data_IF_294845029247
#
_entry.id   IF_294845029247
#
_cell.length_a   1.000
_cell.length_b   1.000
_cell.length_c   1.000
_cell.angle_alpha   90.00
_cell.angle_beta   90.00
_cell.angle_gamma   90.00
#
_symmetry.space_group_name_H-M   'P 1'
#
loop_
_entity.id
_entity.type
_entity.pdbx_description
1 polymer ?
#
# COMPACT_ATOMS: atom_id res chain seq x y z
N UNK A 1 -1.77 -29.94 9.87
CA UNK A 1 -1.46 -29.21 11.19
C UNK A 1 -1.36 -29.60 12.93
N UNK A 2 -0.33 -29.52 13.59
CA UNK A 2 -0.11 -29.90 15.07
C UNK A 2 -1.36 -29.44 15.42
N UNK A 3 -1.86 -30.19 16.77
CA UNK A 3 -2.68 -29.68 17.65
C UNK A 3 -2.66 -28.36 18.54
N UNK A 4 -1.13 -28.57 18.70
CA UNK A 4 -0.67 -27.26 19.84
C UNK A 4 -0.65 -25.76 18.84
N UNK A 5 -0.19 -25.98 17.33
CA UNK A 5 -0.31 -24.51 16.89
C UNK A 5 -1.94 -24.11 16.19
N UNK A 6 -3.02 -25.08 16.27
CA UNK A 6 -4.32 -24.94 16.27
C UNK A 6 -4.53 -23.94 18.12
N UNK A 7 -4.31 -24.84 18.43
CA UNK A 7 -4.15 -24.17 20.19
C UNK A 7 -3.32 -22.42 20.28
N UNK A 8 -2.47 -22.67 19.81
CA UNK A 8 -2.08 -21.32 19.85
C UNK A 8 -2.52 -20.23 18.87
N UNK A 9 -2.80 -20.25 18.00
CA UNK A 9 -3.99 -19.56 16.85
C UNK A 9 -4.82 -19.07 17.72
N UNK A 10 -5.70 -20.04 17.93
CA UNK A 10 -6.87 -19.64 18.74
C UNK A 10 -6.85 -18.61 20.15
N UNK A 11 -5.37 -19.11 20.88
CA UNK A 11 -5.51 -18.12 21.80
C UNK A 11 -4.80 -17.08 21.08
N UNK A 12 -4.27 -16.47 20.49
CA UNK A 12 -3.89 -15.74 19.66
C UNK A 12 -4.87 -14.67 18.88
N UNK A 13 -5.95 -15.30 18.65
CA UNK A 13 -7.57 -14.63 18.16
C UNK A 13 -8.44 -14.17 19.64
N UNK A 14 -7.80 -15.21 20.84
CA UNK A 14 -8.87 -14.45 21.81
C UNK A 14 -8.29 -13.49 22.56
N UNK A 15 -6.88 -13.48 22.63
CA UNK A 15 -6.05 -12.18 22.75
C UNK A 15 -6.35 -10.83 22.37
N UNK A 16 -6.19 -11.14 20.71
CA UNK A 16 -6.50 -10.17 19.98
C UNK A 16 -7.64 -9.61 19.90
N UNK A 17 -8.78 -10.39 20.04
CA UNK A 17 -10.31 -9.61 19.50
C UNK A 17 -11.55 -10.42 20.69
N UNK A 18 -10.99 -10.61 21.91
CA UNK A 18 -11.90 -10.93 22.85
C UNK A 18 -11.40 -10.35 24.34
N UNK A 19 -10.04 -10.71 25.04
CA UNK A 19 -9.51 -10.53 25.98
C UNK A 19 -8.16 -10.37 25.63
N UNK A 20 -7.93 -9.10 26.24
CA UNK A 20 -6.24 -8.99 26.43
C UNK A 20 -5.73 -9.52 27.21
N UNK A 21 -6.13 -9.90 28.34
CA UNK A 21 -5.47 -10.47 29.33
C UNK A 21 -5.24 -12.13 29.24
N UNK A 22 -5.84 -12.11 27.89
CA UNK A 22 -5.09 -13.89 27.76
C UNK A 22 -4.04 -13.81 27.24
N UNK A 23 -3.25 -14.36 27.61
CA UNK A 23 -1.56 -14.60 27.14
C UNK A 23 -1.61 -15.35 26.17
N UNK A 24 -0.65 -14.91 25.00
CA UNK A 24 -0.64 -15.37 23.62
C UNK A 24 0.49 -15.48 23.05
N UNK A 25 1.67 -16.24 22.50
CA UNK A 25 2.61 -16.18 21.75
C UNK A 25 1.83 -15.19 20.37
N UNK A 26 3.15 -14.28 20.29
CA UNK A 26 2.98 -12.78 19.63
C UNK A 26 3.23 -13.54 17.92
N UNK A 27 3.56 -14.88 17.37
CA UNK A 27 4.40 -15.00 16.63
C UNK A 27 2.78 -15.55 16.06
N UNK A 28 1.46 -16.22 16.60
CA UNK A 28 0.41 -16.44 16.56
C UNK A 28 -0.98 -15.65 16.57
N UNK A 29 -0.52 -14.66 16.81
CA UNK A 29 -1.73 -13.30 17.09
C UNK A 29 -1.47 -12.21 16.59
N UNK A 30 -2.94 -12.01 15.68
CA UNK A 30 -3.38 -11.13 15.14
C UNK A 30 -3.07 -10.00 15.79
N UNK A 31 -2.27 -8.95 14.64
CA UNK A 31 -1.85 -7.49 15.26
C UNK A 31 -2.54 -6.21 14.74
N UNK A 32 -2.63 -4.61 15.12
CA UNK A 32 -2.84 -3.63 14.61
C UNK A 32 -0.84 -3.19 14.06
N UNK A 33 -1.12 -3.45 12.69
CA UNK A 33 0.36 -2.45 12.28
C UNK A 33 0.03 -1.02 11.97
N UNK A 34 0.96 -0.16 12.56
CA UNK A 34 0.79 0.90 12.16
C UNK A 34 2.00 1.68 12.16
N UNK A 35 2.79 3.08 12.00
CA UNK A 35 3.59 3.79 12.23
C UNK A 35 3.81 4.48 13.54
N UNK A 36 4.40 4.36 14.60
CA UNK A 36 4.26 5.12 15.77
C UNK A 36 5.43 5.69 16.12
N UNK A 37 6.09 6.55 16.15
CA UNK A 37 7.14 6.98 16.38
C UNK A 37 7.83 7.17 17.81
N UNK A 38 6.86 7.08 18.67
CA UNK A 38 6.95 7.23 20.16
C UNK A 38 7.29 5.92 20.84
N UNK A 39 6.99 4.94 19.84
CA UNK A 39 6.94 3.13 20.82
C UNK A 39 8.02 2.59 19.68
N UNK A 40 8.62 3.87 18.52
CA UNK A 40 9.40 2.68 17.79
C UNK A 40 8.93 1.31 16.46
N UNK A 41 7.67 1.93 16.39
CA UNK A 41 7.17 0.92 15.94
C UNK A 41 6.97 1.05 14.54
N UNK A 42 6.97 0.54 13.47
CA UNK A 42 7.20 0.90 12.03
C UNK A 42 6.50 -0.25 11.35
N UNK A 43 5.59 0.16 10.25
CA UNK A 43 5.25 -0.78 8.98
C UNK A 43 6.31 -1.43 8.35
N UNK A 44 7.25 -0.90 7.80
CA UNK A 44 8.15 -1.62 7.52
C UNK A 44 9.10 -2.81 8.29
N UNK A 45 9.28 -2.30 9.53
CA UNK A 45 9.51 -3.64 10.24
C UNK A 45 8.98 -5.02 10.21
N UNK A 46 7.63 -4.67 10.41
CA UNK A 46 6.55 -6.04 10.22
C UNK A 46 6.74 -6.36 8.63
N UNK A 47 6.65 -6.01 7.67
CA UNK A 47 7.05 -6.29 6.34
C UNK A 47 8.16 -7.09 6.62
N UNK A 48 9.95 -6.36 6.72
CA UNK A 48 10.77 -7.19 7.13
C UNK A 48 11.07 -8.54 7.92
N UNK A 49 10.33 -8.33 9.07
CA UNK A 49 10.31 -9.51 9.62
C UNK A 49 9.54 -10.73 9.30
N UNK A 50 8.48 -10.47 8.61
CA UNK A 50 7.86 -11.53 8.07
C UNK A 50 8.59 -12.01 6.48
N UNK A 51 9.09 -11.09 5.86
CA UNK A 51 10.07 -11.50 4.49
C UNK A 51 11.31 -12.57 4.63
N UNK A 52 11.84 -12.05 6.26
CA UNK A 52 13.22 -12.76 6.66
C UNK A 52 12.76 -14.33 6.52
N UNK A 53 11.46 -14.89 7.52
CA UNK A 53 10.84 -15.48 8.29
C UNK A 53 10.45 -16.75 6.45
N UNK A 54 9.47 -15.99 6.03
CA UNK A 54 8.74 -17.00 4.76
C UNK A 54 9.45 -17.69 3.56
N UNK A 55 9.08 -18.62 3.08
CA UNK A 55 8.97 -19.53 2.42
C UNK A 55 8.89 -18.98 0.75
N UNK A 56 7.56 -18.28 0.74
CA UNK A 56 7.04 -17.72 -0.61
C UNK A 56 6.48 -16.35 -0.03
N UNK A 57 5.95 -15.29 -1.05
CA UNK A 57 5.64 -13.84 -0.64
C UNK A 57 4.79 -13.30 -1.91
N UNK A 58 3.64 -12.58 -1.49
CA UNK A 58 3.11 -11.92 -2.58
C UNK A 58 2.59 -10.82 -2.06
N UNK A 59 3.14 -10.00 -2.91
CA UNK A 59 2.86 -8.51 -2.83
C UNK A 59 1.97 -7.58 -3.72
N UNK A 60 0.56 -6.98 -3.09
CA UNK A 60 0.16 -6.30 -4.11
C UNK A 60 -0.32 -4.94 -3.64
N UNK A 61 0.06 -4.13 -4.06
CA UNK A 61 -0.04 -2.54 -3.70
C UNK A 61 -0.09 -1.55 -4.91
N UNK A 62 -0.98 -0.59 -4.96
CA UNK A 62 -0.72 0.35 -5.87
C UNK A 62 0.34 1.00 -6.39
N UNK A 63 1.19 1.60 -5.13
CA UNK A 63 2.32 2.68 -5.58
C UNK A 63 3.44 2.00 -5.07
N UNK A 64 4.76 2.15 -5.69
CA UNK A 64 5.97 1.27 -5.34
C UNK A 64 7.03 2.53 -5.75
N UNK A 65 7.76 2.93 -4.62
CA UNK A 65 9.01 4.26 -4.92
C UNK A 65 10.18 3.51 -4.51
N UNK A 66 11.31 3.88 -5.05
CA UNK A 66 12.18 3.74 -4.92
C UNK A 66 12.71 4.19 -3.16
N UNK A 67 12.48 4.85 -2.38
CA UNK A 67 12.55 5.03 -1.28
C UNK A 67 12.01 3.80 -0.35
N UNK A 68 10.48 3.06 -0.52
CA UNK A 68 10.04 2.33 -0.20
C UNK A 68 10.69 0.74 -0.16
N UNK A 69 11.57 0.91 -1.21
CA UNK A 69 12.12 -0.23 -1.95
C UNK A 69 13.54 -0.29 -1.12
N UNK A 70 14.15 0.58 -1.00
CA UNK A 70 15.76 0.53 -0.32
C UNK A 70 16.26 0.19 0.82
N UNK A 71 14.93 0.36 1.94
CA UNK A 71 15.37 -0.08 2.82
C UNK A 71 15.35 -1.61 2.69
N UNK A 72 14.42 -2.28 2.00
CA UNK A 72 14.08 -3.75 1.86
C UNK A 72 15.14 -4.42 1.01
N UNK A 73 16.21 -3.65 0.35
CA UNK A 73 17.21 -4.25 -0.30
C UNK A 73 18.00 -5.47 0.17
N UNK A 74 18.20 -5.42 1.25
CA UNK A 74 19.29 -6.47 2.09
C UNK A 74 18.27 -7.35 1.78
N UNK A 75 17.28 -7.37 2.78
CA UNK A 75 16.03 -8.26 3.12
C UNK A 75 15.92 -9.05 1.20
N UNK A 76 15.49 -8.54 0.41
CA UNK A 76 15.10 -8.90 -0.91
C UNK A 76 16.97 -9.61 -1.20
N UNK A 77 17.66 -9.34 -1.40
CA UNK A 77 19.09 -9.78 -1.73
C UNK A 77 19.61 -11.04 -0.55
N UNK A 78 18.99 -10.95 0.39
CA UNK A 78 18.83 -12.12 1.13
C UNK A 78 17.81 -13.37 0.62
N UNK A 79 16.42 -13.12 0.24
CA UNK A 79 15.43 -14.28 -0.03
C UNK A 79 16.10 -14.65 -1.29
N UNK A 80 16.76 -13.41 -2.58
CA UNK A 80 17.42 -14.29 -3.36
C UNK A 80 17.98 -15.31 -3.47
N UNK A 81 18.95 -15.04 -2.82
CA UNK A 81 20.18 -16.11 -2.31
C UNK A 81 19.39 -17.94 -1.42
N UNK A 82 18.80 -17.23 -1.13
CA UNK A 82 17.89 -18.64 -0.29
C UNK A 82 17.01 -19.31 -1.44
N UNK A 83 16.55 -18.24 -2.87
CA UNK A 83 15.72 -18.76 -3.62
C UNK A 83 14.52 -18.52 -3.41
N UNK A 84 13.73 -17.70 -2.38
CA UNK A 84 12.51 -17.63 -1.81
C UNK A 84 12.11 -17.08 -2.93
N UNK A 85 11.21 -17.42 -3.96
CA UNK A 85 10.08 -16.99 -4.77
C UNK A 85 9.15 -15.85 -4.23
N UNK A 86 8.91 -14.67 -5.08
CA UNK A 86 8.34 -13.47 -4.78
C UNK A 86 6.86 -12.91 -6.06
N UNK A 87 6.18 -12.67 -5.57
CA UNK A 87 5.27 -12.11 -7.27
C UNK A 87 5.05 -10.81 -5.96
N UNK A 88 5.23 -9.54 -6.79
CA UNK A 88 4.57 -8.23 -6.80
C UNK A 88 4.16 -8.24 -7.55
N UNK A 89 2.78 -7.32 -7.18
CA UNK A 89 1.38 -6.39 -8.20
C UNK A 89 1.40 -5.54 -8.04
N UNK A 90 1.35 -4.91 -9.14
CA UNK A 90 1.20 -3.01 -8.83
C UNK A 90 0.38 -2.47 -10.36
N UNK A 91 0.18 -1.23 -10.16
CA UNK A 91 -0.59 -1.03 -11.51
C UNK A 91 -0.02 0.66 -11.82
N UNK A 92 -0.43 0.75 -12.77
CA UNK A 92 -0.08 2.28 -13.45
C UNK A 92 -0.78 3.08 -13.45
N UNK A 93 -1.81 3.11 -12.45
CA UNK A 93 -3.00 4.05 -11.91
C UNK A 93 -2.24 5.19 -11.17
N UNK A 94 -2.44 6.53 -12.00
CA UNK A 94 -1.85 7.77 -11.92
C UNK A 94 -0.44 7.81 -11.79
N UNK A 95 0.34 6.60 -12.52
CA UNK A 95 1.70 6.57 -12.70
C UNK A 95 2.47 7.25 -11.77
N UNK A 96 1.83 6.63 -10.37
CA UNK A 96 2.63 6.93 -8.86
C UNK A 96 4.14 6.51 -8.67
N UNK A 97 4.03 4.81 -9.29
CA UNK A 97 4.69 3.75 -9.22
C UNK A 97 5.82 4.32 -10.10
N UNK A 98 7.43 4.22 -9.53
CA UNK A 98 8.67 5.01 -9.96
C UNK A 98 9.20 3.87 -10.90
N UNK A 99 9.36 4.10 -11.91
CA UNK A 99 10.40 2.74 -12.91
C UNK A 99 11.23 2.68 -12.58
N UNK A 100 12.05 3.15 -11.82
CA UNK A 100 13.41 2.63 -11.38
C UNK A 100 13.40 1.77 -9.85
N UNK A 101 12.19 2.13 -9.53
CA UNK A 101 11.72 1.18 -8.37
C UNK A 101 11.38 -0.36 -9.02
N UNK A 102 10.47 -0.66 -10.25
CA UNK A 102 10.07 -1.28 -10.93
C UNK A 102 11.26 -2.43 -11.27
N UNK A 103 12.30 -1.14 -11.77
CA UNK A 103 13.53 -2.31 -12.37
C UNK A 103 14.56 -2.58 -11.49
N UNK A 104 14.78 -1.71 -10.36
CA UNK A 104 15.13 -2.48 -9.14
C UNK A 104 14.51 -4.05 -8.29
N UNK A 105 13.31 -4.11 -8.91
CA UNK A 105 12.83 -5.06 -8.24
C UNK A 105 12.73 -6.28 -9.17
N UNK A 106 12.80 -5.99 -10.34
CA UNK A 106 12.88 -6.83 -11.61
C UNK A 106 14.16 -7.04 -11.97
N UNK A 107 15.36 -6.87 -11.23
CA UNK A 107 16.66 -7.63 -11.37
C UNK A 107 16.73 -8.49 -10.15
N UNK A 108 15.73 -8.34 -9.00
CA UNK A 108 16.13 -10.25 -8.54
C UNK A 108 15.29 -11.36 -9.45
N UNK A 109 16.37 -11.99 -9.64
CA UNK A 109 16.05 -13.43 -9.87
C UNK A 109 14.57 -14.65 -9.58
N UNK A 110 14.40 -14.34 -8.04
CA UNK A 110 13.47 -14.88 -7.23
C UNK A 110 12.13 -13.95 -7.16
N UNK A 111 11.85 -13.00 -7.74
CA UNK A 111 10.77 -12.05 -8.01
C UNK A 111 10.05 -12.14 -10.00
N UNK A 112 8.99 -12.32 -9.63
CA UNK A 112 8.16 -11.89 -10.45
C UNK A 112 7.31 -10.50 -10.70
N UNK A 113 7.28 -9.98 -11.48
CA UNK A 113 6.90 -8.68 -11.22
C UNK A 113 5.96 -8.40 -12.53
N UNK A 114 4.72 -8.10 -12.28
CA UNK A 114 3.27 -7.11 -13.06
C UNK A 114 2.73 -6.12 -13.00
N UNK A 115 2.54 -5.47 -13.79
CA UNK A 115 1.93 -4.21 -13.32
C UNK A 115 0.63 -4.79 -13.98
N UNK A 116 -0.75 -4.30 -13.27
CA UNK A 116 -2.27 -4.49 -14.02
C UNK A 116 -2.09 -2.88 -14.58
N UNK A 117 -2.77 -2.85 -15.90
CA UNK A 117 -3.00 -1.53 -16.67
C UNK A 117 -4.07 -1.52 -16.35
N UNK A 118 -4.54 -0.02 -15.87
CA UNK A 118 -5.78 0.41 -15.33
C UNK A 118 -6.66 0.87 -16.81
N UNK A 119 -5.95 1.14 -17.80
CA UNK A 119 -6.87 1.40 -19.27
C UNK A 119 -7.21 0.57 -20.01
N UNK A 120 -8.80 0.72 -20.13
CA UNK A 120 -9.71 -0.29 -20.46
C UNK A 120 -10.49 -0.89 -19.67
N UNK A 121 -9.67 -1.18 -18.07
CA UNK A 121 -10.49 -1.76 -17.13
C UNK A 121 -11.67 -0.94 -16.54
N UNK A 122 -12.70 -2.21 -16.39
CA UNK A 122 -14.19 -1.38 -15.17
C UNK A 122 -13.83 -1.35 -13.89
N UNK A 123 -12.67 -2.41 -13.85
CA UNK A 123 -12.22 -2.44 -11.99
C UNK A 123 -11.07 -1.61 -11.72
N UNK A 124 -11.32 -0.66 -10.47
CA UNK A 124 -10.13 -0.22 -10.13
C UNK A 124 -8.91 -0.84 -9.48
N UNK A 125 -7.87 -0.72 -9.72
CA UNK A 125 -7.12 -1.40 -8.73
C UNK A 125 -6.13 -0.15 -7.50
N UNK A 126 -6.24 -1.14 -6.26
CA UNK A 126 -6.48 -0.04 -5.34
C UNK A 126 -5.72 -1.05 -4.10
N UNK A 127 -5.44 -1.94 -4.37
CA UNK A 127 -4.99 -3.24 -3.38
C UNK A 127 -3.87 -2.61 -2.24
N UNK A 128 -3.91 -2.67 -0.84
CA UNK A 128 -2.40 -3.00 0.14
C UNK A 128 -2.08 -4.08 0.46
N UNK A 129 -1.77 -5.02 0.05
CA UNK A 129 -1.82 -6.36 0.51
C UNK A 129 -0.41 -6.90 0.30
N UNK A 130 0.16 -7.72 1.54
CA UNK A 130 1.45 -8.34 1.61
C UNK A 130 1.14 -9.66 2.65
N UNK A 131 1.35 -11.31 1.75
CA UNK A 131 1.39 -12.16 2.12
C UNK A 131 2.49 -12.95 2.17
N UNK A 132 2.74 -13.83 3.03
CA UNK A 132 3.55 -14.09 3.62
C UNK A 132 3.86 -16.12 3.98
N UNK A 133 4.00 -16.45 3.12
CA UNK A 133 3.54 -18.28 3.19
C UNK A 133 4.91 -18.53 4.39
N UNK A 134 4.67 -19.48 5.06
CA UNK A 134 5.32 -19.97 6.02
C UNK A 134 4.98 -21.38 6.74
N UNK A 135 5.87 -22.26 5.96
CA UNK A 135 5.05 -23.74 6.09
C UNK A 135 3.26 -23.85 5.97
N UNK A 136 2.92 -23.86 6.88
CA UNK A 136 0.67 -24.27 6.81
C UNK A 136 0.36 -22.93 7.33
N UNK A 137 1.55 -21.94 7.13
CA UNK A 137 0.62 -20.65 8.03
C UNK A 137 1.05 -19.52 7.14
N UNK A 138 -0.30 -18.49 7.06
CA UNK A 138 -0.01 -17.29 6.44
C UNK A 138 0.21 -16.53 6.92
N UNK A 139 0.95 -15.64 6.89
CA UNK A 139 1.12 -14.16 7.61
C UNK A 139 1.03 -12.92 6.74
N UNK A 140 -0.16 -12.05 7.42
CA UNK A 140 -0.92 -11.28 6.17
C UNK A 140 -1.30 -9.95 6.52
N UNK A 141 -1.04 -8.76 6.18
CA UNK A 141 -0.86 -7.47 6.23
C UNK A 141 -1.60 -7.23 4.83
N UNK A 142 -2.61 -6.10 5.43
CA UNK A 142 -3.76 -5.73 4.55
C UNK A 142 -3.88 -4.40 5.35
N UNK A 143 -4.18 -3.44 4.79
CA UNK A 143 -4.25 -2.39 5.27
C UNK A 143 -4.27 -0.78 4.13
N UNK A 144 -3.64 -0.08 4.54
CA UNK A 144 -3.67 1.40 3.83
C UNK A 144 -2.23 1.80 2.95
N UNK A 145 -1.29 0.82 3.55
CA UNK A 145 0.12 1.21 3.32
C UNK A 145 0.92 0.51 1.92
N UNK A 146 1.38 1.69 1.13
CA UNK A 146 1.72 1.16 0.05
C UNK A 146 3.03 0.96 -0.11
N UNK A 147 3.96 0.96 -1.01
CA UNK A 147 5.32 0.67 -0.90
C UNK A 147 5.93 1.94 -0.81
N UNK A 148 6.13 2.71 -0.54
CA UNK A 148 6.78 4.10 -0.52
C UNK A 148 7.11 4.42 0.70
N UNK A 149 8.10 5.32 1.08
CA UNK A 149 8.94 5.32 2.00
C UNK A 149 8.30 6.42 3.46
N UNK A 150 7.20 6.73 2.89
CA UNK A 150 6.27 7.54 3.91
C UNK A 150 5.18 6.71 4.56
N UNK A 151 4.76 5.97 3.93
CA UNK A 151 3.52 4.80 3.86
C UNK A 151 4.38 3.72 5.01
N UNK A 152 5.30 3.24 4.76
CA UNK A 152 6.40 2.22 5.31
C UNK A 152 6.75 2.72 6.40
N UNK A 153 7.10 4.37 7.08
CA UNK A 153 7.64 4.49 7.68
C UNK A 153 7.42 5.91 8.85
N UNK A 154 6.37 6.81 8.50
CA UNK A 154 5.95 7.99 8.91
C UNK A 154 4.73 7.82 9.02
N UNK A 155 4.06 7.93 7.70
CA UNK A 155 2.62 8.63 7.64
C UNK A 155 1.61 7.40 8.42
N UNK A 156 0.53 8.43 9.28
CA UNK A 156 -0.12 7.31 10.09
C UNK A 156 -0.61 6.01 8.80
N UNK A 157 -0.32 5.00 8.81
CA UNK A 157 -0.61 3.86 8.43
C UNK A 157 -1.76 3.08 9.34
N UNK A 158 -2.68 2.43 9.08
CA UNK A 158 -3.04 1.56 9.08
C UNK A 158 -3.37 0.02 9.11
N UNK A 159 -2.84 -0.63 9.36
CA UNK A 159 -3.04 -2.28 8.74
C UNK A 159 -3.66 -3.36 9.85
N UNK A 160 -4.14 -4.17 9.04
CA UNK A 160 -3.96 -5.69 10.12
C UNK A 160 -3.35 -6.36 10.14
N UNK A 161 -2.34 -7.33 10.53
CA UNK A 161 -1.26 -8.28 10.14
C UNK A 161 -2.54 -9.57 10.80
N UNK A 162 -2.83 -10.34 10.29
CA UNK A 162 -3.65 -11.56 10.52
C UNK A 162 -2.57 -12.95 10.62
N UNK A 163 -2.60 -13.66 10.96
CA UNK A 163 -2.32 -15.03 11.19
C UNK A 163 -3.06 -16.18 10.74
N UNK A 164 -3.26 -17.19 9.63
CA UNK A 164 -4.48 -17.62 9.46
C UNK A 164 -3.37 -19.04 8.80
N UNK A 165 -3.99 -20.30 9.07
CA UNK A 165 -3.71 -20.99 8.37
C UNK A 165 -4.14 -21.96 6.70
N UNK A 166 -3.43 -22.33 6.24
CA UNK A 166 -3.45 -22.76 4.66
C UNK A 166 -5.11 -23.04 4.23
N UNK A 167 -5.46 -24.20 5.37
CA UNK A 167 -6.68 -24.54 5.01
C UNK A 167 -7.64 -23.34 5.80
N UNK A 168 -7.65 -21.99 6.29
CA UNK A 168 -8.48 -21.19 6.52
C UNK A 168 -9.18 -20.71 5.53
N UNK A 169 -10.74 -20.00 5.37
CA UNK A 169 -11.48 -19.87 4.28
C UNK A 169 -10.92 -18.20 4.05
N UNK A 170 -10.29 -17.37 4.76
CA UNK A 170 -10.18 -16.03 4.50
C UNK A 170 -8.28 -15.98 3.59
N UNK A 171 -7.50 -17.55 4.21
CA UNK A 171 -6.18 -17.39 3.33
C UNK A 171 -6.91 -17.92 1.84
N UNK A 172 -7.81 -18.82 1.93
CA UNK A 172 -8.53 -18.94 0.66
C UNK A 172 -8.97 -18.10 -0.77
N UNK A 173 -9.49 -17.54 0.44
CA UNK A 173 -10.24 -16.03 -0.15
C UNK A 173 -8.93 -14.78 -0.82
N UNK A 174 -8.30 -14.89 0.15
CA UNK A 174 -7.01 -13.25 -0.26
C UNK A 174 -6.33 -14.22 -1.45
N UNK A 175 -5.86 -15.38 -1.47
CA UNK A 175 -4.85 -16.03 -2.41
C UNK A 175 -5.78 -15.69 -3.72
N UNK A 176 -6.94 -16.38 -3.51
CA UNK A 176 -7.99 -16.24 -5.04
C UNK A 176 -8.18 -15.48 -5.37
N UNK A 177 -8.39 -14.04 -4.77
CA UNK A 177 -8.40 -12.66 -5.18
C UNK A 177 -6.58 -12.12 -5.90
N UNK A 178 -5.85 -12.14 -5.52
CA UNK A 178 -4.94 -12.31 -5.78
C UNK A 178 -4.20 -12.89 -7.21
N UNK A 179 -4.87 -14.03 -7.35
CA UNK A 179 -4.48 -15.02 -8.38
C UNK A 179 -5.02 -14.40 -9.37
N UNK A 180 -6.47 -14.18 -9.04
CA UNK A 180 -7.72 -13.32 -10.24
C UNK A 180 -6.79 -12.24 -10.27
N UNK A 181 -6.13 -11.32 -10.25
CA UNK A 181 -6.10 -10.03 -10.24
C UNK A 181 -4.55 -10.46 -11.35
N UNK A 182 -4.10 -11.48 -10.85
CA UNK A 182 -2.59 -11.79 -11.63
C UNK A 182 -2.70 -12.52 -12.44
N UNK A 183 -3.24 -13.20 -13.03
CA UNK A 183 -3.70 -14.05 -14.33
C UNK A 183 -4.65 -13.48 -15.38
N UNK A 184 -5.23 -11.64 -15.15
CA UNK A 184 -5.78 -10.94 -16.08
C UNK A 184 -5.01 -10.83 -17.41
N UNK A 185 -5.72 -10.84 -18.37
CA UNK A 185 -4.86 -10.08 -19.44
C UNK A 185 -4.61 -8.36 -19.26
N UNK A 186 -5.00 -8.05 -18.46
CA UNK A 186 -4.41 -6.47 -17.95
C UNK A 186 -2.92 -6.45 -17.29
N UNK A 187 -2.82 -7.65 -16.38
CA UNK A 187 -1.58 -8.40 -15.72
C UNK A 187 -0.13 -8.00 -16.46
N UNK A 188 0.08 -7.19 -16.84
CA UNK A 188 1.14 -7.30 -17.99
C UNK A 188 2.45 -7.84 -17.07
N UNK A 189 3.63 -8.63 -17.56
CA UNK A 189 4.68 -9.01 -17.17
C UNK A 189 5.55 -7.47 -17.27
N UNK A 190 7.19 -7.98 -16.74
CA UNK A 190 7.56 -6.36 -16.57
C UNK A 190 8.23 -6.06 -17.99
N UNK A 191 8.52 -7.50 -18.87
CA UNK A 191 9.52 -6.66 -20.11
C UNK A 191 8.05 -6.15 -21.19
N UNK A 192 6.95 -6.70 -20.47
CA UNK A 192 5.89 -5.56 -21.54
C UNK A 192 5.77 -4.75 -21.60
N UNK A 193 5.55 -4.33 -20.03
CA UNK A 193 4.99 -2.52 -20.10
C UNK A 193 5.93 -2.22 -19.53
N UNK A 194 7.12 -1.91 -19.03
CA UNK A 194 8.27 -0.96 -18.43
C UNK A 194 8.46 0.18 -19.49
N UNK A 195 8.89 -0.25 -20.56
CA UNK A 195 9.40 1.26 -22.00
C UNK A 195 8.32 1.71 -21.93
N UNK A 196 6.90 1.46 -22.21
CA UNK A 196 5.53 2.15 -22.25
C UNK A 196 5.26 2.93 -21.11
N UNK A 197 5.56 2.26 -20.12
CA UNK A 197 5.04 2.83 -18.74
C UNK A 197 6.01 4.00 -18.26
N UNK A 198 7.66 3.89 -18.67
CA UNK A 198 8.78 4.69 -18.43
C UNK A 198 8.17 5.63 -19.02
N UNK A 199 7.61 5.87 -20.24
CA UNK A 199 7.24 7.16 -21.24
C UNK A 199 6.37 8.02 -20.34
N UNK A 200 5.36 6.91 -20.64
CA UNK A 200 4.04 7.27 -19.76
C UNK A 200 4.28 8.44 -18.36
N UNK A 201 5.20 7.75 -17.70
CA UNK A 201 5.53 8.54 -16.32
C UNK A 201 6.62 9.82 -16.58
N UNK A 202 7.41 9.53 -17.48
CA UNK A 202 8.01 10.93 -17.65
C UNK A 202 7.36 12.25 -18.28
N UNK A 203 6.66 11.93 -19.18
CA UNK A 203 5.65 12.75 -19.73
C UNK A 203 4.89 13.49 -18.55
N UNK A 204 4.00 12.55 -18.00
CA UNK A 204 3.24 13.05 -16.74
C UNK A 204 3.58 13.29 -15.51
N UNK A 205 5.16 13.20 -15.08
CA UNK A 205 6.11 14.03 -14.11
C UNK A 205 6.28 15.79 -14.55
N UNK A 206 6.63 15.60 -16.47
CA UNK A 206 6.71 17.13 -16.77
C UNK A 206 5.34 18.03 -16.49
N UNK A 207 4.45 17.67 -16.79
CA UNK A 207 2.94 18.21 -17.02
C UNK A 207 3.15 18.55 -15.72
N UNK A 208 3.20 17.99 -15.04
CA UNK A 208 2.71 17.63 -13.23
C UNK A 208 3.48 18.89 -12.90
N UNK A 209 5.36 19.00 -13.31
CA UNK A 209 6.44 20.25 -12.81
C UNK A 209 5.84 21.42 -13.86
N UNK A 210 5.18 21.60 -14.64
CA UNK A 210 4.71 22.41 -15.76
C UNK A 210 3.16 23.26 -14.64
N UNK A 211 2.49 22.38 -14.61
CA UNK A 211 1.05 22.58 -13.85
C UNK A 211 1.32 23.40 -12.66
N UNK A 212 2.77 23.22 -11.78
CA UNK A 212 3.15 23.17 -10.35
C UNK A 212 3.89 24.78 -10.58
N UNK A 213 4.59 24.99 -11.95
CA UNK A 213 5.09 26.40 -12.35
C UNK A 213 3.81 27.41 -12.14
N UNK A 214 3.23 27.00 -13.31
CA UNK A 214 2.37 27.78 -14.11
C UNK A 214 1.42 28.31 -12.58
N UNK A 215 0.83 27.39 -11.75
CA UNK A 215 0.10 27.61 -10.38
C UNK A 215 1.22 28.58 -9.61
N UNK A 216 2.48 28.55 -9.56
CA UNK A 216 3.33 29.10 -8.62
C UNK A 216 3.46 30.72 -9.40
N UNK A 217 2.95 30.85 -10.61
CA UNK A 217 3.65 31.98 -11.60
C UNK A 217 2.09 32.70 -11.24
N UNK A 218 0.96 32.12 -11.16
CA UNK A 218 -0.53 32.34 -11.43
C UNK A 218 -1.04 33.15 -9.88
N UNK A 219 -0.10 32.43 -8.63
CA UNK A 219 -0.64 33.58 -7.55
C UNK A 219 -0.27 34.70 -7.42
N UNK A 220 -1.26 35.85 -8.24
CA UNK A 220 -1.16 37.22 -7.79
C UNK A 220 -0.43 37.72 -6.69
N UNK A 221 0.63 38.61 -5.98
CA UNK A 221 0.55 38.91 -4.67
C UNK A 221 -0.87 39.05 -3.62
N UNK A 222 -1.27 38.71 -2.74
CA UNK A 222 -2.71 38.30 -2.64
C UNK A 222 -3.13 39.75 -2.16
N UNK A 223 -2.21 40.70 -1.79
CA UNK A 223 -2.49 41.97 -1.89
C UNK A 223 -3.23 42.65 -3.13
N UNK A 224 -3.21 42.44 -3.93
CA UNK A 224 -4.26 42.94 -5.79
C UNK A 224 -5.67 41.97 -5.61
N UNK A 225 -5.66 40.73 -5.10
CA UNK A 225 -7.41 40.64 -4.89
C UNK A 225 -7.71 41.53 -3.89
N UNK A 226 -8.72 42.18 -4.35
CA UNK A 226 -10.18 42.49 -3.35
C UNK A 226 -10.98 41.44 -3.62
N UNK A 227 -11.22 40.51 -2.61
CA UNK A 227 -12.40 39.40 -2.62
C UNK A 227 -13.32 40.06 -3.06
N UNK A 228 -14.39 40.06 -4.17
CA UNK A 228 -15.33 40.59 -4.13
C UNK A 228 -16.46 39.13 -3.48
N UNK A 229 -17.16 39.29 -2.76
CA UNK A 229 -18.32 37.89 -2.61
C UNK A 229 -18.68 37.65 -3.65
N UNK A 230 -19.21 36.51 -4.20
CA UNK A 230 -20.01 35.71 -4.82
C UNK A 230 -21.67 36.42 -4.88
N UNK A 231 -22.21 36.15 -5.76
CA UNK A 231 -23.61 36.45 -5.43
C UNK A 231 -24.42 35.68 -4.77
N UNK A 232 -24.17 34.29 -3.68
CA UNK A 232 -24.66 33.90 -2.95
C UNK A 232 -24.31 34.71 -1.98
N UNK A 233 -22.44 34.73 -1.23
CA UNK A 233 -22.21 35.79 -0.06
C UNK A 233 -22.85 37.17 -0.38
N UNK A 234 -23.08 37.68 -0.98
CA UNK A 234 -23.93 38.90 -1.64
C UNK A 234 -25.50 38.59 -1.03
N UNK A 235 -26.00 38.15 -1.32
CA UNK A 235 -27.05 37.57 -1.04
C UNK A 235 -27.24 37.39 0.60
N UNK A 236 -26.67 36.28 0.83
CA UNK A 236 -26.34 36.16 1.87
C UNK A 236 -26.61 37.38 3.00
N UNK A 237 -25.26 37.96 3.03
CA UNK A 237 -25.02 39.00 3.64
C UNK A 237 -26.21 40.47 3.95
N UNK A 238 -26.73 40.33 3.02
CA UNK A 238 -28.44 41.47 2.43
C UNK A 238 -29.18 41.03 3.14
N UNK A 239 -29.34 39.64 3.49
CA UNK A 239 -30.54 38.84 4.16
C UNK A 239 -30.18 39.19 5.90
N UNK A 240 -29.09 38.81 6.68
CA UNK A 240 -28.36 39.00 7.70
C UNK A 240 -28.73 40.68 7.88
N UNK A 241 -28.46 41.66 7.40
CA UNK A 241 -28.29 42.97 7.59
C UNK A 241 -29.96 43.34 7.64
N UNK A 242 -30.70 42.76 6.62
CA UNK A 242 -32.60 43.05 6.69
C UNK A 242 -32.78 42.64 7.97
N UNK A 243 -32.58 41.10 8.48
CA UNK A 243 -32.85 40.74 9.87
C UNK A 243 -32.12 41.84 11.00
N UNK A 244 -30.95 42.01 11.20
CA UNK A 244 -30.40 42.97 12.12
C UNK A 244 -30.99 44.50 12.09
N UNK A 245 -31.57 44.97 10.91
CA UNK A 245 -32.18 46.18 10.85
C UNK A 245 -33.91 46.37 10.79
N UNK A 246 -34.53 44.64 11.14
CA UNK A 246 -35.71 44.42 11.40
C UNK A 246 -36.10 43.82 12.95
N UNK A 247 -35.24 44.24 13.81
CA UNK A 247 -35.09 43.39 14.93
C UNK A 247 -34.63 44.03 16.37
#
# INVERSE_FOLDING_TARGET
>A
MTNDKIQQLTQGLQTAFIDQAITSNLAYKPQFVSNNYKEGRKVISSIEDELLSCNEFYISVAFITQGGITPLLQTLRELEQRGIPGKILTTDYLTFSEPKALRMLANFKNIELKMFMSEGSKDGFHTKGYIFKKENIYQIIVGSSNMTLTALTTNREWNTKIVATEDGEYTHTILDEFNQLWNTDQALPYEEFIDAYSTLYTKNKIIQKQKKIARQSEVPALELYRLQPNSMQVGFINNLRKIYEAG
#
